data_IF_281375548719
#
_entry.id   IF_281375548719
#
_cell.length_a   1.000
_cell.length_b   1.000
_cell.length_c   1.000
_cell.angle_alpha   90.00
_cell.angle_beta   90.00
_cell.angle_gamma   90.00
#
_symmetry.space_group_name_H-M   'P 1'
#
loop_
_entity.id
_entity.type
_entity.pdbx_description
1 polymer ?
#
# COMPACT_ATOMS: atom_id res chain seq x y z
N UNK A 1 -15.80 1.13 0.70
CA UNK A 1 -16.78 1.04 1.62
C UNK A 1 -16.52 2.65 2.64
N UNK A 2 -17.62 3.33 2.87
CA UNK A 2 -17.13 3.91 4.36
C UNK A 2 -18.89 4.18 5.25
N UNK A 3 -18.14 4.82 6.20
CA UNK A 3 -19.02 5.27 7.31
C UNK A 3 -18.93 6.58 7.70
N UNK A 4 -20.08 7.52 8.35
CA UNK A 4 -20.09 8.94 8.48
C UNK A 4 -20.86 8.98 10.02
N UNK A 5 -20.46 10.25 10.37
CA UNK A 5 -21.42 10.60 11.71
C UNK A 5 -20.58 11.29 12.65
N UNK A 6 -19.08 11.02 13.63
CA UNK A 6 -18.74 11.69 14.41
C UNK A 6 -17.81 12.39 14.39
N UNK A 7 -17.04 12.54 12.97
CA UNK A 7 -16.34 12.96 12.46
C UNK A 7 -16.82 13.95 11.98
N UNK A 8 -17.94 14.42 11.01
CA UNK A 8 -18.89 15.35 10.20
C UNK A 8 -19.60 16.25 11.43
N UNK A 9 -19.76 15.70 12.62
CA UNK A 9 -20.60 16.54 13.94
C UNK A 9 -19.28 17.52 14.60
N UNK A 10 -18.21 16.62 14.51
CA UNK A 10 -16.84 17.31 15.09
C UNK A 10 -16.68 18.22 14.51
N UNK A 11 -16.34 18.58 13.31
CA UNK A 11 -15.85 19.19 11.94
C UNK A 11 -16.73 20.25 11.34
N UNK A 12 -18.14 19.81 11.43
CA UNK A 12 -18.64 20.60 10.57
C UNK A 12 -18.85 20.77 9.38
N UNK A 13 -18.23 19.56 8.75
CA UNK A 13 -18.16 18.98 6.95
C UNK A 13 -18.13 17.83 6.74
N UNK A 14 -18.43 17.63 5.43
CA UNK A 14 -18.20 16.12 5.40
C UNK A 14 -17.20 15.58 5.67
N UNK A 15 -17.20 14.57 6.41
CA UNK A 15 -15.93 13.50 6.76
C UNK A 15 -16.82 12.14 7.07
N UNK A 16 -15.70 11.11 6.72
CA UNK A 16 -16.41 10.16 6.94
C UNK A 16 -15.59 9.41 8.46
N UNK A 17 -15.90 8.54 9.07
CA UNK A 17 -15.43 8.01 10.24
C UNK A 17 -14.58 7.10 9.85
N UNK A 18 -14.62 6.04 9.32
CA UNK A 18 -13.83 5.15 8.93
C UNK A 18 -14.07 4.64 7.45
N UNK A 19 -13.00 4.36 6.38
CA UNK A 19 -12.77 4.41 5.12
C UNK A 19 -11.96 2.72 4.92
N UNK A 20 -13.09 2.02 4.42
CA UNK A 20 -12.05 0.56 4.11
C UNK A 20 -12.43 0.68 2.26
N UNK A 21 -11.19 0.13 1.40
CA UNK A 21 -10.75 0.08 0.53
C UNK A 21 -10.65 -1.62 0.21
N UNK A 22 -10.96 -2.48 -0.88
CA UNK A 22 -10.33 -3.55 -0.99
C UNK A 22 -9.73 -3.18 -2.60
N UNK A 23 -8.82 -3.67 -2.60
CA UNK A 23 -7.67 -3.42 -3.39
C UNK A 23 -7.01 -5.12 -3.80
N UNK A 24 -7.38 -4.72 -5.27
CA UNK A 24 -6.78 -6.16 -6.25
C UNK A 24 -5.25 -5.85 -6.54
N UNK A 25 -3.84 -6.74 -6.25
CA UNK A 25 -3.30 -6.71 -7.38
C UNK A 25 -2.96 -7.74 -7.68
N UNK A 26 -2.23 -7.36 -9.27
CA UNK A 26 -1.93 -8.09 -10.24
C UNK A 26 -0.71 -8.39 -10.35
N UNK A 27 0.34 -9.57 -10.04
CA UNK A 27 1.60 -9.79 -10.75
C UNK A 27 1.97 -9.51 -12.02
N UNK A 28 2.28 -8.83 -12.54
CA UNK A 28 2.90 -8.56 -13.82
C UNK A 28 3.67 -9.72 -14.28
N UNK A 29 4.65 -10.33 -13.79
CA UNK A 29 5.37 -11.78 -13.72
C UNK A 29 4.32 -12.85 -14.36
N UNK A 30 3.43 -12.92 -13.42
CA UNK A 30 2.75 -14.83 -13.82
C UNK A 30 1.40 -14.81 -13.78
N UNK A 31 0.60 -13.33 -13.92
CA UNK A 31 -0.79 -12.94 -13.73
C UNK A 31 -1.04 -13.22 -12.29
N UNK A 32 -0.76 -13.73 -11.55
CA UNK A 32 -1.07 -14.30 -10.24
C UNK A 32 -1.98 -12.79 -9.41
N UNK A 33 -2.92 -13.13 -8.50
CA UNK A 33 -3.32 -12.26 -7.75
C UNK A 33 -3.53 -12.34 -6.69
N UNK A 34 -3.58 -11.12 -5.47
CA UNK A 34 -3.48 -10.52 -4.49
C UNK A 34 -4.78 -9.56 -4.24
N UNK A 35 -4.86 -9.77 -2.74
CA UNK A 35 -6.20 -9.06 -2.53
C UNK A 35 -5.94 -8.37 -1.02
N UNK A 36 -5.41 -6.88 -1.19
CA UNK A 36 -5.33 -6.22 0.30
C UNK A 36 -7.08 -5.62 0.57
N UNK A 37 -7.25 -5.33 2.12
CA UNK A 37 -7.67 -4.70 2.66
C UNK A 37 -6.96 -3.44 3.55
N UNK A 38 -7.39 -1.94 2.90
CA UNK A 38 -6.84 -1.11 3.97
C UNK A 38 -8.20 -0.22 5.06
N UNK A 39 -8.07 -0.44 6.09
CA UNK A 39 -8.58 0.60 6.41
C UNK A 39 -8.24 1.27 7.53
N UNK A 40 -8.75 2.44 7.20
CA UNK A 40 -8.36 4.03 8.03
C UNK A 40 -9.88 4.23 8.94
N UNK A 41 -9.51 4.73 10.04
CA UNK A 41 -10.78 4.93 11.42
C UNK A 41 -9.74 5.47 12.71
N UNK A 42 -10.94 6.96 12.47
CA UNK A 42 -10.21 7.68 13.50
C UNK A 42 -11.34 8.15 14.58
N UNK A 43 -12.58 6.77 14.07
CA UNK A 43 -13.24 7.17 15.54
C UNK A 43 -12.66 5.93 16.43
N UNK A 44 -11.63 6.50 17.00
CA UNK A 44 -11.18 5.49 18.15
C UNK A 44 -11.75 5.22 19.35
N UNK A 45 -12.19 4.81 20.25
CA UNK A 45 -12.71 4.68 21.58
C UNK A 45 -11.16 5.53 22.48
N UNK A 46 -10.93 5.61 23.32
CA UNK A 46 -10.21 5.99 24.61
C UNK A 46 -9.56 4.50 24.73
N UNK A 47 -8.21 4.14 24.58
CA UNK A 47 -7.64 3.20 24.45
C UNK A 47 -5.88 3.56 24.95
N UNK A 48 -5.11 2.08 24.88
CA UNK A 48 -3.88 1.84 25.55
C UNK A 48 -3.06 3.14 24.40
N UNK A 49 -3.06 3.37 23.61
CA UNK A 49 -2.26 3.71 22.47
C UNK A 49 -3.39 4.73 21.63
N UNK A 50 -2.38 5.66 21.36
CA UNK A 50 -3.58 6.84 20.63
C UNK A 50 -3.34 6.48 18.74
N UNK A 51 -2.78 5.39 18.44
CA UNK A 51 -2.84 5.08 17.06
C UNK A 51 -2.42 3.82 16.83
N UNK A 52 -2.95 2.75 16.59
CA UNK A 52 -3.21 1.10 15.85
C UNK A 52 -3.08 1.03 14.72
N UNK A 53 -1.60 0.87 14.42
CA UNK A 53 -1.24 0.35 13.03
C UNK A 53 -1.28 -0.93 12.54
N UNK A 54 -1.27 -1.56 11.87
CA UNK A 54 -1.55 -3.06 11.60
C UNK A 54 -1.30 -3.58 10.17
N UNK A 55 -0.17 -4.08 10.18
CA UNK A 55 -0.45 -4.85 9.03
C UNK A 55 -0.69 -6.90 9.00
N UNK A 56 -1.30 -7.45 8.06
CA UNK A 56 -1.49 -9.06 8.07
C UNK A 56 -1.33 -8.43 7.06
N UNK A 57 -0.11 -10.10 6.79
CA UNK A 57 -0.27 -10.78 5.54
C UNK A 57 -0.33 -12.05 5.28
N UNK A 58 -0.91 -12.76 4.28
CA UNK A 58 -1.01 -14.36 4.44
C UNK A 58 -0.66 -14.66 3.09
N UNK A 59 0.53 -15.59 2.71
CA UNK A 59 1.03 -15.52 2.00
C UNK A 59 0.68 -17.33 1.18
N UNK A 60 1.48 -18.02 0.30
CA UNK A 60 1.29 -19.55 -0.28
C UNK A 60 2.02 -20.38 1.14
N UNK A 61 3.22 -20.09 1.90
CA UNK A 61 3.95 -20.34 3.03
C UNK A 61 3.82 -19.73 4.23
N UNK A 62 3.46 -18.86 4.49
CA UNK A 62 3.25 -18.27 5.55
C UNK A 62 2.77 -17.09 5.80
N UNK A 63 2.76 -16.76 6.94
CA UNK A 63 1.95 -15.22 7.36
C UNK A 63 2.90 -14.18 8.26
N UNK A 64 2.66 -12.87 8.11
CA UNK A 64 2.99 -12.11 9.00
C UNK A 64 2.39 -10.79 9.18
N UNK A 65 2.55 -11.08 11.02
CA UNK A 65 1.63 -10.16 12.02
C UNK A 65 2.74 -8.68 12.32
N UNK A 66 2.44 -7.52 11.97
CA UNK A 66 2.91 -6.13 12.51
C UNK A 66 1.89 -5.63 13.23
N UNK A 67 1.74 -5.34 14.86
CA UNK A 67 1.32 -4.19 15.61
C UNK A 67 2.01 -2.88 16.41
N UNK A 68 2.21 -2.38 15.75
CA UNK A 68 2.96 -0.83 15.99
C UNK A 68 2.84 -0.73 17.29
N UNK A 69 1.53 -0.55 17.46
CA UNK A 69 1.26 -0.17 19.13
C UNK A 69 1.97 -1.30 20.11
N UNK A 70 2.00 -2.12 19.99
CA UNK A 70 3.21 -3.38 21.19
C UNK A 70 4.39 -3.35 20.70
N UNK A 71 4.75 -2.80 19.22
CA UNK A 71 6.21 -3.10 18.72
C UNK A 71 6.11 -4.64 18.19
N UNK A 72 5.30 -5.34 18.38
CA UNK A 72 4.62 -6.32 17.76
C UNK A 72 5.44 -6.94 16.08
N UNK A 73 5.97 -7.81 16.06
CA UNK A 73 6.28 -8.27 14.49
C UNK A 73 7.04 -10.02 14.94
N UNK A 74 5.55 -10.46 14.45
CA UNK A 74 5.47 -11.87 14.73
C UNK A 74 5.08 -12.74 12.99
N UNK A 75 5.56 -14.13 12.97
CA UNK A 75 4.78 -14.81 11.74
C UNK A 75 5.00 -15.79 12.33
N UNK A 76 4.53 -16.65 10.61
CA UNK A 76 4.73 -18.36 11.04
C UNK A 76 5.03 -18.75 9.51
N UNK A 77 5.76 -19.64 9.24
CA UNK A 77 5.95 -20.40 7.97
C UNK A 77 5.77 -22.04 8.60
N UNK A 78 5.51 -22.82 7.21
CA UNK A 78 5.38 -24.16 7.22
C UNK A 78 6.31 -24.79 7.29
N UNK A 79 7.46 -23.87 7.29
CA UNK A 79 8.97 -24.97 7.43
C UNK A 79 9.44 -24.82 9.62
N UNK A 80 9.25 -23.34 9.65
CA UNK A 80 9.31 -23.32 10.95
C UNK A 80 8.81 -22.69 12.16
N UNK A 81 7.56 -23.07 11.61
CA UNK A 81 6.32 -23.01 12.34
C UNK A 81 6.19 -21.32 13.26
N UNK A 82 5.85 -21.27 14.23
CA UNK A 82 5.34 -19.25 14.90
C UNK A 82 7.14 -18.91 15.47
N UNK A 83 7.08 -17.65 14.92
CA UNK A 83 8.31 -16.73 15.65
C UNK A 83 8.10 -15.39 15.94
N UNK A 84 8.53 -14.94 17.25
CA UNK A 84 8.65 -13.30 16.96
C UNK A 84 9.98 -12.80 16.21
N UNK A 85 9.43 -12.35 15.44
CA UNK A 85 11.40 -11.75 14.74
C UNK A 85 11.81 -10.93 14.99
N UNK A 86 10.80 -9.96 16.10
CA UNK A 86 12.03 -8.38 16.76
C UNK A 86 11.43 -8.59 18.03
N UNK A 87 11.72 -9.30 19.14
CA UNK A 87 11.23 -9.51 20.08
C UNK A 87 11.50 -8.03 21.27
N UNK A 88 12.86 -7.74 20.74
CA UNK A 88 13.73 -6.52 21.61
C UNK A 88 13.38 -4.96 20.92
N UNK A 89 12.70 -5.14 19.74
CA UNK A 89 12.32 -3.58 18.88
C UNK A 89 13.53 -2.84 18.20
N UNK A 90 14.57 -3.82 17.75
CA UNK A 90 15.83 -3.33 17.69
C UNK A 90 16.41 -3.17 16.39
N UNK A 91 16.50 -2.41 15.42
CA UNK A 91 17.41 -2.81 13.93
C UNK A 91 18.49 -3.73 13.85
N UNK A 92 18.03 -4.69 13.69
CA UNK A 92 19.55 -5.66 13.87
C UNK A 92 19.97 -5.60 12.01
N UNK A 93 19.49 -5.18 11.10
CA UNK A 93 19.97 -4.78 10.08
C UNK A 93 20.47 -3.68 9.63
N UNK A 94 21.68 -3.59 9.01
CA UNK A 94 22.79 -2.26 9.34
C UNK A 94 22.55 -0.70 8.20
N UNK A 95 22.70 0.09 8.84
CA UNK A 95 22.63 1.57 7.66
C UNK A 95 23.01 1.28 6.37
N UNK A 96 22.79 2.12 5.51
CA UNK A 96 22.80 2.37 4.10
C UNK A 96 24.88 2.56 4.01
N UNK A 97 25.14 2.83 5.31
CA UNK A 97 26.90 2.68 5.32
C UNK A 97 26.88 1.68 5.52
N UNK A 98 26.85 0.44 5.82
CA UNK A 98 27.26 -0.89 6.48
C UNK A 98 27.14 -0.60 8.47
N UNK A 99 26.33 0.25 9.32
CA UNK A 99 26.95 0.75 10.52
C UNK A 99 25.69 -0.12 11.15
N UNK A 100 25.98 -0.68 12.45
CA UNK A 100 24.70 -1.07 13.40
C UNK A 100 23.84 -0.11 13.69
N UNK A 101 22.23 0.01 13.65
CA UNK A 101 21.50 0.54 13.29
C UNK A 101 20.82 1.14 15.28
N UNK A 102 21.09 0.01 15.45
CA UNK A 102 20.47 -0.38 16.78
C UNK A 102 19.68 0.29 17.32
N UNK A 103 18.92 0.66 18.64
CA UNK A 103 17.47 1.30 18.73
C UNK A 103 17.19 3.14 19.03
N UNK A 104 17.27 3.88 17.73
CA UNK A 104 17.41 4.85 17.54
C UNK A 104 15.99 5.80 17.58
N UNK A 105 15.60 6.99 17.79
CA UNK A 105 14.51 7.26 17.83
C UNK A 105 14.45 7.72 16.57
N UNK A 106 13.16 7.55 15.90
CA UNK A 106 12.54 7.97 15.07
C UNK A 106 11.67 9.58 15.12
N UNK A 107 12.09 10.72 13.69
CA UNK A 107 11.79 11.71 13.84
C UNK A 107 12.55 12.64 13.92
N UNK A 108 13.33 13.28 15.13
CA UNK A 108 14.04 13.93 14.73
C UNK A 108 15.48 14.07 13.84
N UNK A 109 15.80 12.36 13.68
CA UNK A 109 17.17 11.67 12.68
C UNK A 109 16.70 11.92 11.34
N UNK A 110 15.27 11.91 10.80
CA UNK A 110 14.91 12.29 9.47
C UNK A 110 14.76 13.82 8.88
N UNK A 111 14.70 14.18 10.11
CA UNK A 111 14.18 15.45 9.98
C UNK A 111 15.96 16.65 9.90
N UNK A 112 16.65 16.21 9.95
CA UNK A 112 18.26 15.87 10.50
C UNK A 112 19.00 15.82 8.94
N UNK A 113 18.35 14.15 8.94
CA UNK A 113 18.88 13.42 7.42
C UNK A 113 18.46 14.67 6.34
N UNK A 114 16.95 15.05 6.36
CA UNK A 114 16.76 15.48 5.04
C UNK A 114 17.32 17.09 4.81
N UNK A 115 17.61 17.68 5.84
CA UNK A 115 18.32 19.22 6.12
C UNK A 115 19.67 18.58 5.04
N UNK A 116 20.08 17.65 5.66
CA UNK A 116 21.70 17.37 4.85
C UNK A 116 21.45 17.28 4.07
N UNK A 117 20.72 16.40 3.41
CA UNK A 117 20.66 15.55 1.65
C UNK A 117 20.19 17.18 1.50
N UNK A 118 19.47 17.94 1.69
CA UNK A 118 19.00 19.07 0.77
C UNK A 118 20.05 20.33 0.53
N UNK A 119 21.27 20.16 1.77
CA UNK A 119 22.27 20.88 1.70
C UNK A 119 23.27 20.96 0.83
N UNK A 120 23.43 19.17 0.40
CA UNK A 120 24.10 18.38 -0.16
C UNK A 120 23.75 18.88 -1.41
N UNK A 121 22.55 18.53 -1.77
CA UNK A 121 21.98 18.98 -3.06
C UNK A 121 21.90 20.63 -3.72
N UNK A 122 21.55 21.28 -2.76
CA UNK A 122 21.86 23.25 -2.86
C UNK A 122 23.33 22.95 -3.48
N UNK A 123 24.40 22.31 -3.27
CA UNK A 123 25.73 22.53 -3.02
C UNK A 123 26.53 21.71 -4.26
N UNK A 124 25.77 20.94 -4.92
CA UNK A 124 25.91 19.77 -5.96
C UNK A 124 27.03 19.09 -5.27
N UNK A 125 27.02 18.38 -4.13
CA UNK A 125 27.68 17.40 -3.42
C UNK A 125 27.35 16.09 -3.68
N UNK A 126 25.75 16.29 -4.29
CA UNK A 126 24.68 15.09 -4.18
C UNK A 126 23.90 15.11 -5.68
N UNK A 127 23.41 14.51 -5.95
CA UNK A 127 22.05 14.35 -6.91
C UNK A 127 21.02 13.44 -6.28
N UNK A 128 19.31 13.72 -7.09
CA UNK A 128 18.35 13.21 -6.55
C UNK A 128 18.37 10.74 -6.31
N UNK A 129 19.20 11.79 -7.90
CA UNK A 129 19.21 9.83 -7.93
C UNK A 129 20.57 9.29 -7.22
N UNK A 130 21.10 9.60 -6.39
CA UNK A 130 22.25 9.60 -5.45
C UNK A 130 21.13 8.98 -4.28
N UNK A 131 20.48 9.98 -3.45
CA UNK A 131 19.64 10.14 -2.47
C UNK A 131 18.55 9.09 -2.28
N UNK A 132 18.29 8.76 -3.65
CA UNK A 132 16.76 8.00 -3.99
C UNK A 132 17.36 6.54 -4.21
N UNK A 133 18.56 6.31 -4.94
CA UNK A 133 19.17 4.42 -4.37
C UNK A 133 19.51 4.44 -3.08
N UNK A 134 19.96 5.49 -2.44
CA UNK A 134 20.73 5.27 -1.20
C UNK A 134 19.24 4.92 -0.39
N UNK A 135 18.11 5.21 -0.61
CA UNK A 135 17.07 4.53 0.11
C UNK A 135 16.89 5.30 1.99
N UNK A 136 17.30 6.31 2.39
CA UNK A 136 17.23 7.00 3.53
C UNK A 136 15.84 7.46 3.63
N UNK A 137 16.03 8.45 2.27
CA UNK A 137 14.76 9.55 2.63
C UNK A 137 13.97 8.57 1.64
N UNK A 138 12.27 9.12 2.67
CA UNK A 138 11.24 9.10 1.74
C UNK A 138 11.00 10.14 0.33
N UNK A 139 10.56 9.79 -0.96
CA UNK A 139 11.10 11.02 -1.83
C UNK A 139 9.47 10.69 -2.00
N UNK A 140 9.07 12.05 -2.84
CA UNK A 140 7.93 12.25 -2.99
C UNK A 140 7.45 11.28 -4.19
N UNK A 141 8.28 11.04 -5.27
CA UNK A 141 8.03 10.16 -5.88
C UNK A 141 7.43 8.41 -5.83
N UNK A 142 8.41 8.40 -4.75
CA UNK A 142 8.03 6.65 -3.83
C UNK A 142 6.77 7.00 -3.64
N UNK A 143 5.89 8.10 -2.92
CA UNK A 143 4.31 8.11 -2.69
C UNK A 143 3.54 7.61 -3.50
N UNK A 144 3.90 8.12 -4.71
CA UNK A 144 2.91 8.11 -6.06
C UNK A 144 1.75 6.66 -5.98
N UNK A 145 2.55 5.49 -5.62
CA UNK A 145 1.49 4.27 -6.26
C UNK A 145 0.38 4.68 -4.60
N UNK A 146 0.99 5.00 -3.50
CA UNK A 146 -0.07 4.84 -2.24
C UNK A 146 -0.67 6.21 -2.25
N UNK A 147 -0.40 7.11 -3.12
CA UNK A 147 -1.92 8.63 -3.70
C UNK A 147 -2.72 8.07 -4.47
N UNK A 148 -1.61 7.27 -5.89
CA UNK A 148 -3.02 6.70 -6.75
C UNK A 148 -4.38 5.68 -6.07
N UNK A 149 -4.11 5.01 -4.95
CA UNK A 149 -4.87 3.90 -4.16
C UNK A 149 -5.42 5.01 -3.70
N UNK A 150 -5.50 6.49 -2.84
CA UNK A 150 -6.21 6.79 -1.96
C UNK A 150 -7.03 7.72 -2.96
N UNK A 151 -6.83 8.22 -4.23
CA UNK A 151 -7.29 8.49 -5.55
C UNK A 151 -8.49 8.15 -5.92
N UNK A 152 -8.10 6.86 -6.29
CA UNK A 152 -8.96 5.41 -6.78
C UNK A 152 -10.06 5.05 -5.77
N UNK A 153 -9.35 5.09 -4.80
CA UNK A 153 -9.95 5.17 -3.11
C UNK A 153 -11.51 5.98 -2.94
N UNK A 154 -11.35 7.03 -3.37
CA UNK A 154 -12.20 8.49 -3.13
C UNK A 154 -13.20 7.99 -4.48
N UNK A 155 -12.88 8.30 -5.80
CA UNK A 155 -13.48 7.94 -6.99
C UNK A 155 -14.43 6.88 -6.85
N UNK A 156 -13.97 5.78 -6.71
CA UNK A 156 -14.95 4.72 -5.91
C UNK A 156 -16.02 4.36 -5.08
N UNK A 157 -15.56 5.17 -4.12
CA UNK A 157 -16.69 5.82 -3.08
C UNK A 157 -17.85 6.36 -3.67
N UNK A 158 -17.31 7.72 -4.70
CA UNK A 158 -18.25 8.36 -5.64
C UNK A 158 -18.94 8.07 -6.21
N UNK A 159 -18.38 7.17 -7.01
CA UNK A 159 -19.43 6.30 -8.19
C UNK A 159 -20.08 4.98 -8.01
N UNK A 160 -19.63 5.06 -6.77
CA UNK A 160 -19.78 3.22 -5.95
C UNK A 160 -19.37 1.95 -6.88
N UNK A 161 -17.57 2.58 -7.92
CA UNK A 161 -18.05 1.37 -8.75
C UNK A 161 -16.27 0.87 -8.27
N UNK A 162 -15.78 -0.41 -9.17
CA UNK A 162 -14.14 -0.25 -9.06
C UNK A 162 -13.40 0.43 -9.86
N UNK A 163 -12.44 0.89 -9.74
CA UNK A 163 -11.27 1.84 -10.18
C UNK A 163 -9.55 1.23 -10.56
N UNK A 164 -9.72 1.12 -12.13
CA UNK A 164 -8.13 0.55 -12.64
C UNK A 164 -7.35 1.94 -12.25
N UNK A 165 -5.84 1.31 -11.68
CA UNK A 165 -5.15 2.62 -11.84
C UNK A 165 -4.25 1.76 -12.57
N UNK A 166 -3.88 2.72 -13.80
CA UNK A 166 -3.15 2.52 -14.97
C UNK A 166 -1.86 3.17 -14.99
N UNK A 167 -0.60 2.18 -15.20
CA UNK A 167 0.64 2.17 -15.35
C UNK A 167 1.09 2.37 -16.70
N UNK A 168 2.20 3.25 -16.44
CA UNK A 168 2.79 3.04 -18.31
C UNK A 168 3.68 1.47 -18.37
N UNK A 169 3.27 1.14 -19.18
CA UNK A 169 3.43 -0.30 -19.68
C UNK A 169 4.97 -0.32 -20.23
N UNK A 170 5.70 0.87 -20.70
CA UNK A 170 6.69 0.68 -21.55
C UNK A 170 7.81 1.58 -20.59
N UNK A 171 7.54 1.83 -19.39
CA UNK A 171 8.51 2.64 -18.32
C UNK A 171 9.26 1.83 -17.64
N UNK A 172 9.14 -0.14 -17.52
CA UNK A 172 9.72 -1.34 -16.58
C UNK A 172 10.59 -1.89 -18.09
N UNK A 173 11.55 -1.29 -17.48
CA UNK A 173 12.73 -2.53 -17.92
C UNK A 173 12.98 -3.46 -17.04
N UNK A 174 13.02 -4.84 -17.25
CA UNK A 174 13.05 -5.92 -16.43
C UNK A 174 14.18 -5.60 -15.29
N UNK A 175 14.33 -5.39 -14.83
CA UNK A 175 15.04 -4.96 -13.85
C UNK A 175 15.51 -6.39 -13.07
N UNK A 176 15.86 -7.39 -13.47
CA UNK A 176 17.09 -8.71 -12.77
C UNK A 176 16.58 -8.68 -11.23
N UNK A 177 15.00 -9.21 -11.27
CA UNK A 177 14.76 -9.78 -10.13
C UNK A 177 13.80 -11.16 -9.82
N UNK A 178 14.85 -12.32 -10.09
CA UNK A 178 14.13 -13.74 -9.95
C UNK A 178 15.17 -14.88 -10.25
N UNK A 179 16.09 -14.49 -10.18
CA UNK A 179 17.69 -15.35 -10.26
C UNK A 179 18.30 -15.58 -9.01
N UNK A 180 17.86 -15.72 -7.82
CA UNK A 180 18.77 -15.97 -6.37
C UNK A 180 17.92 -17.00 -5.77
N UNK A 181 17.67 -17.32 -5.04
CA UNK A 181 17.00 -18.06 -3.53
C UNK A 181 17.49 -17.87 -2.19
N UNK A 182 16.71 -17.34 -2.12
CA UNK A 182 16.74 -16.63 -0.31
C UNK A 182 17.84 -15.76 -0.44
N UNK A 183 17.80 -15.08 1.05
CA UNK A 183 18.30 -13.79 1.61
C UNK A 183 17.84 -12.29 0.23
N UNK A 184 17.68 -11.45 1.91
CA UNK A 184 18.05 -10.09 1.03
C UNK A 184 19.45 -10.43 1.46
N UNK A 185 20.49 -10.38 0.46
CA UNK A 185 21.48 -9.94 0.47
C UNK A 185 22.14 -8.78 0.98
N UNK A 186 23.09 -8.42 1.36
CA UNK A 186 23.63 -7.21 1.91
C UNK A 186 23.56 -5.58 0.82
N UNK A 187 22.86 -4.87 1.21
CA UNK A 187 23.10 -3.46 0.95
C UNK A 187 22.88 -3.13 -0.68
N UNK A 188 22.39 -4.27 -1.24
CA UNK A 188 21.78 -4.04 -2.79
C UNK A 188 21.04 -2.92 -3.40
N UNK A 189 21.01 -1.97 -3.88
CA UNK A 189 20.14 -1.21 -4.69
C UNK A 189 18.40 -1.67 -4.63
N UNK A 190 17.99 -0.76 -4.06
CA UNK A 190 16.32 -0.82 -4.38
C UNK A 190 15.81 -1.17 -6.12
N UNK A 191 15.17 -1.91 -6.68
CA UNK A 191 14.94 -2.70 -7.57
C UNK A 191 14.60 -1.19 -8.45
N UNK A 192 15.31 -1.26 -9.49
CA UNK A 192 15.46 -0.18 -10.93
C UNK A 192 14.22 -0.67 -11.67
N UNK A 193 13.03 -0.79 -11.02
CA UNK A 193 11.84 -1.40 -11.84
C UNK A 193 10.81 -0.86 -11.07
N UNK A 194 10.32 0.46 -10.24
CA UNK A 194 9.23 1.05 -10.07
C UNK A 194 8.63 1.80 -11.15
N UNK A 195 7.30 1.02 -11.69
CA UNK A 195 6.58 2.10 -12.48
C UNK A 195 5.58 2.72 -12.33
N UNK A 196 5.63 4.09 -12.40
CA UNK A 196 4.68 5.23 -11.30
C UNK A 196 3.44 4.44 -12.20
N UNK A 197 1.82 4.98 -11.65
CA UNK A 197 0.82 5.21 -11.88
C UNK A 197 0.49 6.52 -13.02
N UNK A 198 0.42 6.08 -14.55
CA UNK A 198 -0.11 7.51 -14.90
C UNK A 198 -1.69 7.91 -15.33
N UNK A 199 -2.58 7.32 -14.76
CA UNK A 199 -3.94 7.33 -14.93
C UNK A 199 -4.91 6.72 -14.07
N UNK A 200 -6.34 7.07 -14.12
CA UNK A 200 -7.13 6.24 -13.24
C UNK A 200 -8.26 6.17 -14.17
N UNK A 201 -9.14 4.45 -14.29
CA UNK A 201 -9.69 4.59 -15.06
C UNK A 201 -11.35 4.01 -14.15
N UNK A 202 -12.55 4.66 -13.91
CA UNK A 202 -13.35 3.97 -13.47
C UNK A 202 -13.87 2.69 -14.42
N UNK A 203 -14.41 2.03 -13.75
CA UNK A 203 -14.91 1.22 -14.38
C UNK A 203 -16.75 1.08 -14.79
N UNK A 204 -17.03 1.92 -16.08
CA UNK A 204 -18.40 1.84 -16.17
C UNK A 204 -19.25 0.22 -15.95
N UNK A 205 -21.12 0.65 -15.51
CA UNK A 205 -21.22 -0.46 -14.87
C UNK A 205 -21.68 -0.68 -16.35
N UNK A 206 -21.84 -2.07 -16.22
CA UNK A 206 -22.26 -2.56 -18.04
C UNK A 206 -23.86 -2.59 -17.74
N UNK A 207 -24.47 -1.49 -18.57
CA UNK A 207 -25.75 -1.23 -18.70
C UNK A 207 -26.29 -2.79 -19.19
N UNK A 208 -26.45 -4.36 -17.92
CA UNK A 208 -27.95 -5.15 -17.92
C UNK A 208 -28.97 -4.17 -18.48
N UNK A 209 -29.28 -3.70 -19.09
CA UNK A 209 -30.94 -3.66 -19.66
C UNK A 209 -30.87 -4.11 -21.13
N UNK A 210 -30.36 -5.02 -21.25
CA UNK A 210 -31.36 -5.88 -22.79
C UNK A 210 -32.60 -6.42 -22.71
N UNK A 211 -33.42 -5.34 -22.89
CA UNK A 211 -34.56 -5.29 -23.14
C UNK A 211 -35.02 -6.00 -24.24
N UNK A 212 -35.32 -7.68 -23.84
CA UNK A 212 -35.98 -8.50 -25.11
C UNK A 212 -37.02 -9.08 -25.09
N UNK A 213 -38.38 -8.14 -24.71
CA UNK A 213 -39.56 -8.54 -24.58
C UNK A 213 -40.29 -8.26 -25.61
N UNK A 214 -39.88 -9.66 -26.50
CA UNK A 214 -40.96 -9.81 -27.47
C UNK A 214 -42.59 -10.45 -27.47
N UNK A 215 -43.15 -8.95 -27.28
CA UNK A 215 -44.53 -9.23 -27.24
C UNK A 215 -44.95 -10.07 -28.00
N UNK A 216 -45.44 -11.70 -27.91
CA UNK A 216 -46.56 -11.86 -28.75
C UNK A 216 -47.79 -12.70 -28.10
N UNK A 217 -48.68 -11.48 -27.88
CA UNK A 217 -50.37 -11.68 -27.77
C UNK A 217 -51.11 -12.39 -28.33
N UNK A 218 -51.60 -13.88 -28.13
CA UNK A 218 -52.94 -14.06 -28.37
C UNK A 218 -53.22 -15.79 -28.30
N UNK A 219 -54.28 -15.82 -27.51
CA UNK A 219 -55.18 -17.42 -27.66
C UNK A 219 -55.77 -17.64 -26.31
N UNK A 220 -56.86 -17.33 -26.01
CA UNK A 220 -57.74 -17.90 -25.21
C UNK A 220 -58.19 -18.88 -26.17
N UNK A 221 -58.27 -20.18 -25.57
CA UNK A 221 -59.56 -20.85 -25.84
C UNK A 221 -59.85 -22.14 -24.93
N UNK A 222 -60.71 -22.34 -23.59
CA UNK A 222 -61.32 -23.51 -23.41
C UNK A 222 -61.36 -25.05 -23.23
N UNK A 223 -61.73 -25.03 -22.09
CA UNK A 223 -61.35 -26.67 -21.61
C UNK A 223 -60.56 -27.44 -21.27
#
# INVERSE_FOLDING_TARGET
MAATGVAEQKLGRPCEDTISLMVQWRNRTDDSCGTALYTASWVAAKGDCHTQQGFLYMGRKGELRIDQAHRGYSGASDTDGYASYNPLYMRYTPDANGRFAGQLGYGFLSIAGFLRAAAELNRGATSLGALRRQGELAMMVDSLPVTAILHAGRLSLDTGAPVRIVYDDTAWQDSDRGKEDGMVTDGGALPSGWVVPVGLEAEVAADTNGDGGDGSTSGEAVD
#
